data_IF_534634832276
#
_entry.id   IF_534634832276
#
_cell.length_a   1.000
_cell.length_b   1.000
_cell.length_c   1.000
_cell.angle_alpha   90.00
_cell.angle_beta   90.00
_cell.angle_gamma   90.00
#
_symmetry.space_group_name_H-M   'P 1'
#
loop_
_entity.id
_entity.type
_entity.pdbx_description
1 polymer ?
#
# COMPACT_ATOMS: atom_id res chain seq x y z
N UNK A 1 4.82 54.63 -58.83
CA UNK A 1 5.10 55.37 -57.92
C UNK A 1 4.22 54.96 -56.38
N UNK A 2 4.63 54.05 -55.63
CA UNK A 2 5.78 53.87 -54.63
C UNK A 2 5.49 54.21 -53.24
N UNK A 3 4.62 53.49 -52.56
CA UNK A 3 4.37 53.56 -51.18
C UNK A 3 5.62 52.65 -50.47
N UNK A 4 6.20 53.63 -49.90
CA UNK A 4 7.63 53.17 -49.02
C UNK A 4 7.44 52.67 -47.35
N UNK A 5 7.28 51.31 -46.93
CA UNK A 5 6.89 50.91 -46.01
C UNK A 5 7.43 50.56 -44.73
N UNK A 6 7.15 50.85 -43.95
CA UNK A 6 7.22 51.34 -42.19
C UNK A 6 8.29 50.62 -41.96
N UNK A 7 9.60 51.19 -41.60
CA UNK A 7 9.93 50.17 -40.36
C UNK A 7 9.52 49.50 -39.32
N UNK A 8 9.80 48.11 -38.50
CA UNK A 8 9.57 47.79 -37.51
C UNK A 8 10.33 46.47 -37.04
N UNK A 9 11.22 46.75 -36.04
CA UNK A 9 12.21 46.23 -35.23
C UNK A 9 12.46 44.65 -34.91
N UNK A 10 13.39 44.26 -34.96
CA UNK A 10 13.99 42.97 -34.33
C UNK A 10 13.33 42.58 -33.12
N UNK A 11 12.87 41.18 -32.47
CA UNK A 11 13.37 41.05 -31.09
C UNK A 11 13.11 39.04 -31.42
N UNK A 12 14.11 38.70 -31.35
CA UNK A 12 13.62 37.07 -31.67
C UNK A 12 13.82 37.23 -29.78
N UNK A 13 12.69 36.31 -28.52
CA UNK A 13 11.99 36.31 -27.84
C UNK A 13 12.68 35.14 -27.20
N UNK A 14 13.50 33.92 -26.67
CA UNK A 14 13.40 32.85 -26.74
C UNK A 14 13.22 32.63 -25.61
N UNK A 15 12.14 32.04 -25.56
CA UNK A 15 11.50 31.92 -23.61
C UNK A 15 12.29 30.01 -23.42
N UNK A 16 13.29 30.21 -22.49
CA UNK A 16 13.82 29.14 -21.89
C UNK A 16 12.53 29.37 -20.64
N UNK A 17 12.07 27.71 -21.63
CA UNK A 17 11.11 26.67 -20.51
C UNK A 17 11.96 26.03 -19.27
N UNK A 18 11.82 26.39 -17.88
CA UNK A 18 12.12 26.15 -17.11
C UNK A 18 11.17 25.03 -16.88
N UNK A 19 11.44 23.47 -16.92
CA UNK A 19 10.42 22.61 -16.40
C UNK A 19 11.19 22.42 -15.17
N UNK A 20 10.45 22.47 -14.03
CA UNK A 20 10.81 21.81 -12.52
C UNK A 20 11.01 20.43 -12.86
N UNK A 21 11.56 19.63 -12.76
CA UNK A 21 11.38 17.93 -13.04
C UNK A 21 11.27 17.90 -11.73
N UNK A 22 9.87 17.51 -11.12
CA UNK A 22 9.53 16.96 -9.62
C UNK A 22 10.11 15.54 -9.99
N UNK A 23 11.36 15.69 -9.31
CA UNK A 23 11.87 14.11 -8.96
C UNK A 23 10.77 13.14 -7.77
N UNK A 24 9.47 13.28 -7.58
CA UNK A 24 8.96 12.30 -7.23
C UNK A 24 9.35 11.26 -6.43
N UNK A 25 10.20 11.24 -5.80
CA UNK A 25 10.71 10.02 -5.32
C UNK A 25 9.77 8.33 -5.76
N UNK A 26 10.40 7.94 -6.33
CA UNK A 26 9.23 6.81 -6.77
C UNK A 26 9.68 5.94 -5.80
N UNK A 27 9.00 5.84 -4.49
CA UNK A 27 9.48 4.62 -3.40
C UNK A 27 8.37 3.65 -3.77
N UNK A 28 9.02 2.66 -4.68
CA UNK A 28 8.57 1.06 -4.63
C UNK A 28 8.51 0.69 -3.14
N UNK A 29 7.21 0.40 -3.10
CA UNK A 29 6.86 -0.10 -1.29
C UNK A 29 6.86 -1.92 -2.25
N UNK A 30 7.62 -2.11 -1.51
CA UNK A 30 7.41 -3.42 -0.91
C UNK A 30 6.49 -4.29 -0.37
N UNK A 31 5.85 -5.01 -0.87
CA UNK A 31 4.38 -5.92 -0.03
C UNK A 31 4.35 -7.20 -0.09
N UNK A 32 4.16 -8.18 1.97
CA UNK A 32 4.67 -9.07 1.86
C UNK A 32 3.15 -9.46 1.58
N UNK A 33 3.48 -11.00 0.75
CA UNK A 33 2.13 -11.67 0.60
C UNK A 33 1.97 -12.47 1.65
N UNK A 34 0.67 -12.56 2.49
CA UNK A 34 0.28 -13.37 3.33
C UNK A 34 -1.05 -13.94 2.95
N UNK A 35 -1.42 -15.46 3.34
CA UNK A 35 -3.29 -16.01 2.68
C UNK A 35 -3.85 -16.16 4.55
N UNK A 36 -5.04 -15.66 4.51
CA UNK A 36 -6.26 -15.55 5.35
C UNK A 36 -6.06 -17.61 5.50
N UNK A 37 -5.58 -17.62 6.67
CA UNK A 37 -5.79 -19.13 7.26
C UNK A 37 -6.59 -19.48 8.68
N UNK A 38 -7.15 -20.36 9.12
CA UNK A 38 -7.34 -20.99 10.36
C UNK A 38 -8.56 -20.16 10.58
N UNK A 39 -9.48 -19.38 9.86
CA UNK A 39 -10.67 -18.50 10.68
C UNK A 39 -11.78 -20.02 10.43
N UNK A 40 -12.87 -20.02 11.20
CA UNK A 40 -13.91 -20.59 11.63
C UNK A 40 -14.73 -21.06 10.09
N UNK A 41 -15.26 -22.61 9.81
CA UNK A 41 -16.01 -22.19 8.33
C UNK A 41 -16.90 -21.46 8.17
N UNK A 42 -17.39 -20.33 7.44
CA UNK A 42 -18.53 -19.80 7.19
C UNK A 42 -17.82 -18.54 7.55
N UNK A 43 -17.00 -18.36 8.47
CA UNK A 43 -16.22 -16.80 9.28
C UNK A 43 -15.24 -16.34 8.25
N UNK A 44 -14.81 -15.10 8.51
CA UNK A 44 -13.72 -14.39 7.57
C UNK A 44 -13.14 -13.35 8.58
N UNK A 45 -12.09 -13.22 7.99
CA UNK A 45 -11.15 -12.02 8.85
C UNK A 45 -11.24 -10.69 8.56
N UNK A 46 -11.73 -9.97 9.73
CA UNK A 46 -11.96 -8.65 9.50
C UNK A 46 -10.89 -7.78 9.29
N UNK A 47 -10.41 -6.56 8.14
CA UNK A 47 -9.79 -5.87 8.63
C UNK A 47 -10.16 -4.43 9.11
N UNK A 48 -9.35 -3.78 10.41
CA UNK A 48 -9.80 -3.15 10.92
C UNK A 48 -9.27 -1.80 10.88
N UNK A 49 -9.54 -0.65 10.87
CA UNK A 49 -9.38 0.51 10.86
C UNK A 49 -7.58 0.85 11.85
N UNK A 50 -8.30 -0.12 12.93
CA UNK A 50 -7.22 0.47 14.39
C UNK A 50 -6.64 -1.14 14.38
N UNK A 51 -5.56 -1.42 15.14
CA UNK A 51 -5.39 -2.82 15.70
C UNK A 51 -5.66 -2.95 16.96
N UNK A 52 -7.02 -3.91 16.76
CA UNK A 52 -7.45 -3.93 18.04
C UNK A 52 -9.28 -4.59 17.44
N UNK A 53 -9.58 -4.89 18.49
CA UNK A 53 -10.85 -5.97 18.37
C UNK A 53 -11.89 -5.08 18.22
N UNK A 54 -11.86 -4.11 19.07
CA UNK A 54 -13.12 -2.93 19.10
C UNK A 54 -12.87 -2.34 18.51
N UNK A 55 -12.32 -1.88 17.24
CA UNK A 55 -11.94 -1.12 16.50
C UNK A 55 -13.24 -1.28 15.03
N UNK A 56 -13.44 -0.45 13.92
CA UNK A 56 -14.38 -0.40 12.94
C UNK A 56 -13.32 -1.55 12.25
N UNK A 57 -14.74 -2.01 11.74
CA UNK A 57 -14.61 -2.78 10.69
C UNK A 57 -14.35 -2.37 9.37
N UNK A 58 -13.75 -2.34 8.53
CA UNK A 58 -13.24 -2.11 7.19
C UNK A 58 -13.51 -2.75 6.02
N UNK A 59 -13.34 -4.29 5.99
CA UNK A 59 -13.68 -5.34 5.15
C UNK A 59 -13.73 -6.31 5.34
N UNK A 60 -13.45 -7.91 5.34
CA UNK A 60 -13.34 -8.96 5.45
C UNK A 60 -13.17 -9.72 4.21
N UNK A 61 -12.63 -10.82 4.65
CA UNK A 61 -11.67 -11.74 3.75
C UNK A 61 -12.48 -13.26 4.50
N UNK A 62 -12.23 -14.05 3.54
CA UNK A 62 -12.63 -15.72 3.79
C UNK A 62 -10.94 -16.49 3.96
N UNK A 63 -11.22 -17.35 4.38
CA UNK A 63 -10.25 -18.44 4.25
C UNK A 63 -9.52 -18.38 2.50
N UNK A 64 -8.14 -18.41 2.51
CA UNK A 64 -8.10 -18.63 0.98
C UNK A 64 -7.70 -17.17 0.54
N UNK A 65 -7.92 -15.97 1.02
CA UNK A 65 -7.31 -14.53 0.38
C UNK A 65 -5.92 -14.53 0.41
N UNK A 66 -5.04 -14.19 -0.22
CA UNK A 66 -4.07 -13.61 -0.57
C UNK A 66 -4.31 -11.65 -0.31
N UNK A 67 -3.74 -11.16 0.93
CA UNK A 67 -3.59 -10.11 1.50
C UNK A 67 -2.51 -9.65 1.09
N UNK A 68 -2.55 -8.14 0.94
CA UNK A 68 -1.23 -7.38 0.09
C UNK A 68 -0.63 -6.41 1.59
N UNK A 69 0.37 -7.04 2.16
CA UNK A 69 0.34 -6.65 3.90
C UNK A 69 1.63 -5.63 3.41
N UNK A 70 1.92 -4.35 3.97
CA UNK A 70 2.78 -3.74 4.37
C UNK A 70 3.98 -4.03 4.64
N UNK A 71 3.83 -4.79 5.58
CA UNK A 71 5.46 -5.15 6.49
C UNK A 71 4.70 -4.96 7.82
N UNK A 72 4.43 -4.08 7.91
CA UNK A 72 4.16 -3.38 8.83
C UNK A 72 3.10 -4.37 10.36
N UNK A 73 3.82 -4.71 10.91
CA UNK A 73 2.83 -5.14 12.72
C UNK A 73 3.09 -4.09 14.05
N UNK A 74 2.34 -4.44 14.88
CA UNK A 74 2.58 -3.96 16.35
C UNK A 74 3.55 -4.91 17.23
N UNK A 75 3.99 -4.11 17.72
CA UNK A 75 5.72 -4.55 18.63
C UNK A 75 6.90 -4.38 17.71
N UNK A 76 6.65 -3.69 16.62
CA UNK A 76 7.92 -3.38 15.89
C UNK A 76 8.45 -4.18 14.95
N UNK A 77 7.33 -5.19 14.77
CA UNK A 77 7.92 -6.55 13.92
C UNK A 77 7.34 -6.34 11.90
N UNK A 78 8.53 -6.24 11.54
CA UNK A 78 8.54 -5.98 10.09
C UNK A 78 8.05 -7.33 9.42
N UNK A 79 7.18 -7.92 8.70
CA UNK A 79 7.25 -9.27 7.91
C UNK A 79 7.80 -9.25 6.90
N UNK A 80 8.52 -8.04 5.91
CA UNK A 80 9.84 -8.68 5.04
C UNK A 80 11.15 -8.81 5.86
N UNK A 81 11.45 -8.31 7.09
CA UNK A 81 12.59 -9.31 7.51
C UNK A 81 12.46 -10.79 8.44
N UNK A 82 10.97 -11.04 8.35
CA UNK A 82 10.83 -12.33 8.77
C UNK A 82 10.66 -13.25 7.48
N UNK A 83 10.52 -13.11 6.42
CA UNK A 83 9.69 -13.66 5.31
C UNK A 83 11.08 -14.55 4.52
N UNK A 84 12.67 -15.05 5.07
CA UNK A 84 13.23 -15.92 5.08
C UNK A 84 13.35 -16.89 5.79
N UNK A 85 12.36 -16.97 6.97
CA UNK A 85 12.40 -17.80 8.24
C UNK A 85 11.31 -18.85 8.00
N UNK A 86 11.78 -20.17 8.29
CA UNK A 86 11.03 -20.99 8.32
C UNK A 86 9.16 -20.87 8.88
N UNK A 87 8.21 -21.11 7.58
CA UNK A 87 7.38 -20.57 7.62
C UNK A 87 6.27 -20.63 9.21
N UNK A 88 6.86 -21.44 9.90
CA UNK A 88 6.37 -21.88 11.26
C UNK A 88 6.90 -20.96 12.66
N UNK A 89 8.21 -20.45 12.43
CA UNK A 89 8.64 -19.17 12.90
C UNK A 89 8.18 -18.03 12.63
N UNK A 90 7.60 -17.62 11.01
CA UNK A 90 7.17 -16.45 10.62
C UNK A 90 5.96 -16.47 11.50
N UNK A 91 5.03 -17.76 11.71
CA UNK A 91 3.40 -17.58 11.94
C UNK A 91 3.76 -17.45 14.05
N UNK A 92 4.69 -17.95 14.19
CA UNK A 92 4.78 -17.85 16.00
C UNK A 92 5.23 -16.69 15.88
N UNK A 93 5.80 -15.66 14.97
CA UNK A 93 6.80 -14.50 15.88
C UNK A 93 5.27 -13.48 15.70
N UNK A 94 3.67 -13.38 14.33
CA UNK A 94 3.02 -12.68 14.50
C UNK A 94 1.69 -13.21 15.00
N UNK A 95 2.04 -14.16 15.97
CA UNK A 95 0.46 -14.88 16.33
C UNK A 95 -0.26 -13.70 16.81
N UNK A 96 0.12 -13.17 17.75
CA UNK A 96 -0.53 -12.51 18.45
C UNK A 96 -0.11 -10.66 18.43
N UNK A 97 -0.03 -10.41 17.45
CA UNK A 97 0.32 -8.91 16.81
C UNK A 97 -0.76 -8.87 15.89
N UNK A 98 -1.04 -7.23 15.26
CA UNK A 98 -1.90 -7.11 14.34
C UNK A 98 -0.88 -6.41 13.44
N UNK A 99 -1.38 -6.95 11.86
CA UNK A 99 -0.50 -6.73 11.02
C UNK A 99 -0.78 -5.99 10.10
N UNK A 100 -0.56 -4.82 9.50
CA UNK A 100 -1.06 -3.75 8.32
C UNK A 100 -1.16 -4.22 6.79
N UNK A 101 -2.66 -4.22 6.61
CA UNK A 101 -2.75 -4.56 5.21
C UNK A 101 -3.14 -3.31 4.21
N UNK A 102 -2.98 -3.65 3.15
CA UNK A 102 -3.24 -2.32 2.17
C UNK A 102 -4.45 -3.09 1.58
N UNK A 103 -5.62 -2.60 1.08
CA UNK A 103 -6.61 -3.08 0.54
C UNK A 103 -8.01 -1.81 0.11
N UNK A 104 -8.53 -2.41 -0.58
CA UNK A 104 -9.69 -1.55 -0.85
C UNK A 104 -11.02 -2.29 -0.45
N UNK A 105 -11.33 -1.39 0.55
CA UNK A 105 -12.88 -1.91 1.13
C UNK A 105 -14.25 -1.48 0.40
N UNK A 106 -14.00 -0.29 -0.52
CA UNK A 106 -14.90 -0.10 -1.78
C UNK A 106 -15.15 -1.02 -3.23
N UNK A 107 -13.78 -1.84 -3.78
CA UNK A 107 -13.84 -2.00 -4.36
C UNK A 107 -13.35 -1.03 -5.34
N UNK A 108 -13.40 0.25 -5.55
CA UNK A 108 -13.77 1.19 -6.39
C UNK A 108 -11.67 2.10 -6.54
N UNK A 109 -11.07 1.12 -6.15
CA UNK A 109 -9.92 1.65 -6.36
C UNK A 109 -9.16 2.62 -5.03
N UNK A 110 -10.45 2.78 -4.44
CA UNK A 110 -9.68 3.53 -3.23
C UNK A 110 -9.21 2.47 -1.90
N UNK A 111 -7.62 2.55 -2.42
CA UNK A 111 -6.91 1.84 -1.07
C UNK A 111 -6.54 2.72 -0.04
N UNK A 112 -6.76 1.83 1.00
CA UNK A 112 -6.52 2.24 2.18
C UNK A 112 -5.61 1.12 3.27
N UNK A 113 -4.96 2.05 4.70
CA UNK A 113 -4.29 0.96 5.49
C UNK A 113 -5.07 0.54 6.50
N UNK A 114 -5.53 -0.90 6.43
CA UNK A 114 -6.48 -1.38 7.63
C UNK A 114 -5.73 -2.51 8.35
N UNK A 115 -5.58 -3.00 9.09
CA UNK A 115 -4.78 -3.94 10.54
C UNK A 115 -5.96 -5.47 10.56
N UNK A 116 -5.25 -6.35 10.13
CA UNK A 116 -5.89 -8.01 10.61
C UNK A 116 -5.00 -8.17 11.66
N UNK A 117 -5.53 -9.38 12.38
CA UNK A 117 -4.99 -10.43 13.55
C UNK A 117 -4.27 -11.13 13.00
N UNK A 118 -2.99 -11.26 13.52
CA UNK A 118 -1.68 -12.05 12.75
C UNK A 118 -1.89 -14.03 13.09
N UNK A 119 -2.45 -14.32 14.16
CA UNK A 119 -3.10 -15.35 14.53
C UNK A 119 -3.70 -16.40 12.98
N UNK A 120 -5.06 -15.34 12.66
CA UNK A 120 -5.11 -16.13 11.18
C UNK A 120 -4.54 -15.79 9.60
N UNK A 121 -3.04 -15.83 9.92
CA UNK A 121 -2.47 -15.29 8.80
C UNK A 121 -1.37 -16.55 8.24
N UNK A 122 -1.02 -17.10 7.38
CA UNK A 122 -0.12 -18.20 6.73
C UNK A 122 1.21 -17.24 5.96
N UNK A 123 2.15 -17.54 5.46
CA UNK A 123 2.73 -17.52 4.40
C UNK A 123 2.16 -17.39 2.99
N UNK A 124 2.95 -17.29 1.98
CA UNK A 124 2.06 -17.14 0.82
C UNK A 124 3.05 -17.76 0.22
#
# INVERSE_FOLDING_TARGET
MMNFHINTAAALAVVASTVLAFTGQSHATAFAAWQVAGVPFGDTLNVRKYPSGTSQKQAAYPNGTILQMTGKCTGGLNLLEIAGQPHWKQKQAIRYQWCQVWHDPAQNGGFVSGWVYGKYLTPY
#
